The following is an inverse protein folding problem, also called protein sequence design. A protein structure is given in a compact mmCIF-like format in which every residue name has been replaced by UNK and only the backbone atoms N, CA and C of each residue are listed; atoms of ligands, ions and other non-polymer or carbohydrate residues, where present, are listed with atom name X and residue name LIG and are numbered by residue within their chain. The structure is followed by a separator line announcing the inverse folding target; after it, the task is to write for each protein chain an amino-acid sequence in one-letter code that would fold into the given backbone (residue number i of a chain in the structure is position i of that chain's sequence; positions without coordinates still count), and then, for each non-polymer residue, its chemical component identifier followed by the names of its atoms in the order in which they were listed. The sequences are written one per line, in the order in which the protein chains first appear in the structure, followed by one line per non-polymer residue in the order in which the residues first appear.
data_IF_877006653123
#
_entry.id   IF_877006653123
#
_cell.length_a   1.000
_cell.length_b   1.000
_cell.length_c   1.000
_cell.angle_alpha   90.00
_cell.angle_beta   90.00
_cell.angle_gamma   90.00
#
_symmetry.space_group_name_H-M   'P 1'
#
loop_
_entity.id
_entity.type
_entity.pdbx_description
1 polymer ?
#
# COMPACT_ATOMS: atom_id res chain seq x y z
N UNK A 1 -6.23 -4.65 -6.71
CA UNK A 1 -5.35 -5.74 -6.24
C UNK A 1 -6.17 -6.63 -5.42
N UNK A 2 -5.63 -7.61 -5.07
CA UNK A 2 -6.39 -8.72 -4.29
C UNK A 2 -6.93 -8.01 -2.88
N UNK A 3 -8.22 -8.36 -2.91
CA UNK A 3 -9.05 -7.86 -0.90
C UNK A 3 -8.16 -8.23 0.00
N UNK A 4 -7.55 -9.61 -0.29
CA UNK A 4 -7.48 -9.84 1.15
C UNK A 4 -5.74 -9.65 1.11
N UNK A 5 -4.77 -8.87 0.39
CA UNK A 5 -3.28 -8.51 0.59
C UNK A 5 -3.80 -7.29 0.96
N UNK A 6 -5.00 -6.51 0.88
CA UNK A 6 -5.63 -5.11 1.25
C UNK A 6 -6.34 -5.16 2.25
N UNK A 7 -6.62 -5.80 3.07
CA UNK A 7 -7.14 -6.10 4.26
C UNK A 7 -6.68 -5.30 5.43
N UNK A 8 -7.58 -4.58 6.38
CA UNK A 8 -7.55 -4.07 7.38
C UNK A 8 -6.51 -5.04 8.35
N UNK A 9 -5.81 -4.26 9.14
CA UNK A 9 -4.83 -5.03 9.99
C UNK A 9 -5.84 -5.57 11.96
N UNK A 10 -6.60 -4.87 11.54
CA UNK A 10 -7.66 -4.78 12.61
C UNK A 10 -8.44 -5.93 12.43
N UNK A 11 -8.60 -6.79 13.31
CA UNK A 11 -9.65 -8.36 12.88
C UNK A 11 -8.88 -8.82 11.83
N UNK A 12 -7.50 -8.93 11.24
CA UNK A 12 -6.80 -9.63 10.36
C UNK A 12 -6.62 -10.89 11.14
N UNK A 13 -6.96 -12.09 9.87
CA UNK A 13 -6.98 -13.66 10.71
C UNK A 13 -6.01 -13.72 11.17
N UNK A 14 -5.24 -13.98 11.98
CA UNK A 14 -3.85 -14.32 12.72
C UNK A 14 -3.54 -16.22 12.49
N UNK A 15 -4.68 -16.58 11.96
CA UNK A 15 -4.90 -18.10 11.84
C UNK A 15 -3.91 -18.72 10.72
N UNK A 16 -3.30 -17.89 9.69
CA UNK A 16 -2.65 -18.66 8.77
C UNK A 16 -3.41 -18.63 7.42
N UNK A 17 -5.00 -18.31 7.56
CA UNK A 17 -5.85 -19.07 6.11
C UNK A 17 -5.70 -17.69 5.65
N UNK A 18 -5.49 -16.69 5.52
CA UNK A 18 -5.13 -15.67 4.64
C UNK A 18 -3.59 -14.89 4.16
N UNK A 19 -3.32 -14.68 3.23
CA UNK A 19 -1.83 -14.14 3.41
C UNK A 19 -2.08 -12.82 4.24
N UNK A 20 -1.09 -12.50 5.33
CA UNK A 20 -0.64 -11.18 5.72
C UNK A 20 -0.79 -9.80 4.84
N UNK A 21 -1.96 -9.45 5.66
CA UNK A 21 -2.51 -7.96 4.83
C UNK A 21 -1.14 -7.04 4.82
N UNK A 22 -1.09 -5.68 4.36
CA UNK A 22 0.28 -5.41 4.05
C UNK A 22 -0.59 -4.25 4.98
N UNK A 23 -1.41 -4.27 5.14
CA UNK A 23 -1.58 -2.47 6.32
C UNK A 23 -0.86 -3.24 7.82
N UNK A 24 -0.94 -4.96 8.05
CA UNK A 24 0.00 -5.16 9.05
C UNK A 24 1.42 -5.35 8.91
N UNK A 25 1.71 -5.48 7.63
CA UNK A 25 3.38 -5.37 7.65
C UNK A 25 3.69 -4.21 7.52
N UNK A 26 2.77 -3.03 7.25
CA UNK A 26 3.53 -1.74 7.51
C UNK A 26 2.83 -0.95 8.59
N UNK A 27 2.88 -1.78 9.99
CA UNK A 27 2.51 -1.50 11.36
C UNK A 27 3.42 -0.93 12.14
N UNK A 28 3.36 -0.30 13.19
CA UNK A 28 4.31 0.32 13.86
C UNK A 28 3.42 -0.18 15.45
N UNK A 29 4.48 0.32 16.44
CA UNK A 29 3.94 0.14 17.90
C UNK A 29 3.09 1.25 18.48
N UNK A 30 3.20 2.25 17.52
CA UNK A 30 2.72 3.51 17.73
C UNK A 30 0.86 3.33 17.33
N UNK A 31 0.89 2.35 16.18
CA UNK A 31 -0.13 2.60 16.01
C UNK A 31 -0.78 1.60 17.24
N UNK A 32 0.00 0.29 17.38
CA UNK A 32 -0.94 -0.80 18.53
C UNK A 32 -1.15 0.20 20.12
N UNK A 33 -0.79 1.30 20.48
CA UNK A 33 -0.32 1.93 21.66
C UNK A 33 -1.73 3.09 21.19
N UNK A 34 -2.16 3.60 19.76
CA UNK A 34 -2.70 4.80 20.11
C UNK A 34 -3.54 5.25 18.79
N UNK A 35 -3.79 3.73 17.90
CA UNK A 35 -4.83 3.67 17.52
C UNK A 35 -5.87 2.50 17.98
N UNK A 36 -7.18 1.76 17.12
CA UNK A 36 -8.24 0.99 17.41
C UNK A 36 -7.04 -0.50 17.62
N UNK A 37 -5.96 -0.60 16.83
CA UNK A 37 -5.41 -1.69 17.16
C UNK A 37 -5.08 -2.57 18.10
N UNK A 38 -5.37 -3.66 18.41
CA UNK A 38 -5.13 -4.57 19.99
C UNK A 38 -4.17 -5.64 19.86
N UNK A 39 -3.43 -6.10 21.37
CA UNK A 39 -2.66 -7.17 21.09
C UNK A 39 -2.50 -7.98 19.64
N UNK A 40 -1.18 -8.00 19.53
CA UNK A 40 -0.35 -9.17 18.54
C UNK A 40 -1.52 -8.86 17.75
N UNK A 41 -2.55 -7.97 16.94
CA UNK A 41 -2.60 -7.52 15.66
C UNK A 41 -1.55 -6.70 14.93
N UNK A 42 -0.29 -5.81 15.15
CA UNK A 42 0.36 -5.39 15.05
C UNK A 42 1.64 -6.75 14.09
N UNK A 43 1.65 -7.48 15.33
CA UNK A 43 2.70 -8.35 14.74
C UNK A 43 2.92 -9.52 13.63
N UNK A 44 4.06 -9.48 13.18
CA UNK A 44 4.48 -10.22 11.95
C UNK A 44 5.63 -11.03 12.44
N UNK A 45 5.55 -12.33 11.52
CA UNK A 45 6.51 -13.23 11.44
C UNK A 45 7.33 -13.40 12.96
N UNK A 46 6.08 -13.82 13.74
CA UNK A 46 6.60 -13.87 15.07
C UNK A 46 7.55 -12.68 15.46
N UNK A 47 7.52 -11.80 15.09
CA UNK A 47 8.15 -10.38 15.98
C UNK A 47 6.99 -9.44 16.86
N UNK A 48 7.31 -9.59 17.92
CA UNK A 48 6.11 -8.81 18.61
C UNK A 48 6.51 -7.43 18.61
N UNK A 49 5.92 -6.33 18.30
CA UNK A 49 5.34 -4.86 17.83
C UNK A 49 4.93 -4.22 19.16
N UNK A 50 4.15 -5.12 20.19
CA UNK A 50 3.37 -4.73 21.49
C UNK A 50 4.56 -4.29 22.07
N UNK A 51 5.96 -4.84 22.37
CA UNK A 51 6.62 -4.75 23.18
C UNK A 51 7.73 -3.43 23.45
N UNK A 52 7.16 -2.54 21.76
CA UNK A 52 8.04 -1.38 21.79
C UNK A 52 8.98 -1.61 21.13
N UNK A 53 9.01 -2.50 20.34
CA UNK A 53 10.92 -2.66 19.45
C UNK A 53 11.08 -1.71 18.45
N UNK A 54 11.69 -0.62 18.48
CA UNK A 54 11.41 0.32 17.25
C UNK A 54 12.22 -0.36 15.91
N UNK A 55 13.08 -1.37 16.38
CA UNK A 55 13.29 -1.75 14.90
C UNK A 55 12.29 -2.94 13.77
N UNK A 56 11.30 -3.37 14.42
CA UNK A 56 10.17 -3.67 13.70
C UNK A 56 9.36 -2.71 13.02
N UNK A 57 9.44 -1.72 13.37
CA UNK A 57 8.18 -0.76 12.94
C UNK A 57 8.75 -0.42 11.41
N UNK A 58 7.67 0.15 10.89
CA UNK A 58 7.28 1.33 9.69
C UNK A 58 7.44 2.38 10.10
N UNK A 59 7.67 3.03 9.44
CA UNK A 59 6.71 4.83 9.17
C UNK A 59 5.37 5.16 9.22
N UNK A 60 5.16 5.43 9.91
CA UNK A 60 3.07 5.63 10.08
C UNK A 60 3.07 6.98 10.52
N UNK A 61 2.46 7.18 9.58
CA UNK A 61 1.50 8.62 10.57
C UNK A 61 0.19 8.80 10.57
N UNK A 62 -0.54 8.43 11.40
CA UNK A 62 -1.69 8.31 11.83
C UNK A 62 -2.83 9.04 12.98
N UNK A 63 -3.79 9.20 13.00
CA UNK A 63 -4.28 10.25 13.53
C UNK A 63 -4.86 9.76 14.92
N UNK A 64 -3.98 8.70 15.71
CA UNK A 64 -4.20 8.07 17.11
C UNK A 64 -3.77 8.79 18.02
N UNK A 65 -4.92 8.86 19.31
CA UNK A 65 -4.29 9.23 20.34
C UNK A 65 -5.00 8.17 21.76
N UNK A 66 -4.53 7.76 22.71
CA UNK A 66 -4.97 7.58 23.57
C UNK A 66 -5.82 5.99 23.35
N UNK A 67 -5.40 5.26 22.12
CA UNK A 67 -6.81 3.94 21.98
C UNK A 67 -7.86 4.46 20.87
N UNK A 68 -7.56 5.78 20.19
CA UNK A 68 -8.12 6.39 19.71
C UNK A 68 -7.67 7.32 18.33
N UNK A 69 -8.48 6.51 17.33
CA UNK A 69 -8.31 7.57 16.00
C UNK A 69 -9.39 8.72 15.14
N UNK A 70 -8.89 9.50 15.55
CA UNK A 70 -9.52 10.96 14.82
C UNK A 70 -8.94 10.66 13.58
N UNK A 71 -9.95 11.20 12.29
CA UNK A 71 -9.84 11.15 10.62
C UNK A 71 -8.91 12.78 10.97
N UNK A 72 -8.15 12.78 9.90
CA UNK A 72 -7.41 14.28 9.90
C UNK A 72 -7.69 14.52 8.25
N UNK A 73 -7.24 16.02 8.08
CA UNK A 73 -7.60 16.23 7.02
C UNK A 73 -6.50 15.96 5.73
N UNK A 74 -6.42 15.35 4.85
CA UNK A 74 -5.42 15.33 4.19
C UNK A 74 -4.61 16.18 3.82
N UNK A 75 -3.20 16.39 4.23
CA UNK A 75 -2.53 17.50 3.75
C UNK A 75 -1.11 16.94 3.03
N UNK A 76 -0.99 17.57 2.30
CA UNK A 76 0.84 16.73 1.56
C UNK A 76 1.65 16.77 2.29
N UNK A 77 1.84 17.40 3.25
CA UNK A 77 3.34 17.50 4.18
C UNK A 77 3.32 16.01 4.84
N UNK A 78 1.93 15.83 5.16
CA UNK A 78 1.76 14.42 6.13
C UNK A 78 2.49 12.71 4.92
N UNK A 79 2.29 13.36 3.42
CA UNK A 79 3.29 12.25 2.32
C UNK A 79 4.07 12.46 2.34
N UNK A 80 4.93 13.48 2.48
CA UNK A 80 6.53 14.43 2.50
C UNK A 80 7.09 13.81 3.06
N UNK A 81 6.25 14.16 4.58
CA UNK A 81 7.00 13.42 6.36
C UNK A 81 7.44 12.06 5.89
N UNK A 82 6.10 11.20 5.84
CA UNK A 82 6.52 9.56 5.72
C UNK A 82 7.17 9.65 4.59
N UNK A 83 7.64 9.89 3.39
CA UNK A 83 8.41 9.72 2.71
C UNK A 83 10.23 10.10 3.03
N UNK A 84 9.74 11.60 3.39
CA UNK A 84 11.47 11.56 4.07
C UNK A 84 11.84 10.96 5.37
N UNK A 85 11.05 10.39 6.29
CA UNK A 85 11.45 9.27 7.07
C UNK A 85 11.70 8.06 6.60
N UNK A 86 11.09 7.24 5.00
CA UNK A 86 11.66 6.09 4.82
C UNK A 86 12.58 6.11 3.84
N UNK A 87 13.11 7.34 3.00
CA UNK A 87 14.08 7.75 2.37
C UNK A 87 15.79 7.43 3.31
N UNK A 88 15.73 7.81 4.07
CA UNK A 88 17.15 7.28 4.48
C UNK A 88 17.55 5.31 4.90
N UNK A 89 16.33 4.61 4.53
CA UNK A 89 16.00 3.16 4.47
C UNK A 89 15.90 2.83 2.95
N UNK A 90 15.99 3.76 2.12
CA UNK A 90 15.92 3.08 0.58
C UNK A 90 17.39 2.95 0.15
N UNK A 91 17.73 1.71 -0.57
CA UNK A 91 19.11 1.51 -1.15
C UNK A 91 18.82 2.47 -2.35
N UNK A 92 20.21 3.09 -2.42
CA UNK A 92 20.71 4.23 -3.26
C UNK A 92 19.86 5.60 -3.27
N UNK A 93 19.08 5.73 -2.11
CA UNK A 93 18.83 7.40 -1.65
C UNK A 93 17.76 7.48 -2.93
N UNK A 94 17.00 6.93 -3.44
CA UNK A 94 16.57 7.60 -4.68
C UNK A 94 15.01 6.35 -4.97
N UNK A 95 14.14 7.72 -5.52
CA UNK A 95 12.63 7.28 -5.40
C UNK A 95 12.72 6.07 -6.56
N UNK A 96 13.54 5.67 -6.69
CA UNK A 96 13.74 3.99 -7.60
C UNK A 96 13.02 2.94 -7.19
N UNK A 97 12.51 2.43 -8.38
CA UNK A 97 11.88 1.37 -7.41
C UNK A 97 10.60 1.05 -6.41
N UNK A 98 10.05 2.61 -5.84
CA UNK A 98 9.06 3.16 -5.45
C UNK A 98 7.93 3.30 -6.20
N UNK A 99 6.71 2.79 -5.15
CA UNK A 99 5.33 3.45 -5.53
C UNK A 99 4.26 3.26 -4.46
N UNK A 100 3.22 4.16 -4.78
CA UNK A 100 2.45 4.56 -3.97
C UNK A 100 1.04 3.92 -4.07
N UNK A 101 0.66 3.52 -3.48
CA UNK A 101 -0.41 2.28 -3.52
C UNK A 101 -1.74 3.02 -2.52
N UNK A 102 -2.78 3.70 -3.38
CA UNK A 102 -3.81 4.02 -2.62
C UNK A 102 -5.50 4.23 -3.18
N UNK A 103 -6.64 4.89 -2.90
CA UNK A 103 -7.81 4.60 -3.51
C UNK A 103 -8.23 5.81 -4.38
N UNK A 104 -9.18 5.50 -5.18
CA UNK A 104 -9.47 6.25 -6.07
C UNK A 104 -10.06 8.05 -5.40
N UNK A 105 -10.28 7.41 -4.27
CA UNK A 105 -11.05 8.97 -3.63
C UNK A 105 -9.85 9.84 -3.12
N UNK A 106 -8.52 9.25 -2.43
CA UNK A 106 -7.03 9.82 -1.75
C UNK A 106 -6.65 10.21 -2.92
N UNK A 107 -6.49 9.32 -4.30
CA UNK A 107 -5.69 9.95 -5.63
C UNK A 107 -6.22 11.21 -5.90
N UNK A 108 -7.83 11.56 -6.01
CA UNK A 108 -8.38 12.35 -6.44
C UNK A 108 -7.79 13.71 -5.46
N UNK A 109 -8.32 13.49 -4.01
CA UNK A 109 -7.70 14.39 -3.17
C UNK A 109 -6.45 14.95 -3.27
N UNK A 110 -5.33 14.17 -3.59
CA UNK A 110 -3.93 14.47 -4.00
C UNK A 110 -3.64 15.41 -4.98
N UNK A 111 -4.23 15.15 -6.03
CA UNK A 111 -4.73 16.07 -7.50
C UNK A 111 -5.45 16.65 -7.03
N UNK A 112 -6.54 17.06 -6.04
CA UNK A 112 -7.04 18.38 -5.97
C UNK A 112 -5.71 19.51 -5.15
N UNK A 113 -4.60 18.93 -4.24
CA UNK A 113 -3.92 19.36 -3.37
C UNK A 113 -2.86 20.33 -4.21
N UNK A 114 -2.37 19.20 -5.38
CA UNK A 114 -1.27 19.87 -6.21
C UNK A 114 -1.57 20.85 -7.28
N UNK A 115 -3.23 20.38 -7.94
CA UNK A 115 -3.38 21.75 -9.08
C UNK A 115 -3.28 23.09 -8.86
N UNK A 116 -3.21 23.82 -7.17
CA UNK A 116 -2.66 25.08 -7.18
C UNK A 116 -1.18 25.60 -6.76
N UNK A 117 -0.61 24.74 -6.64
CA UNK A 117 0.89 24.34 -7.37
C UNK A 117 1.16 24.60 -8.52
N UNK A 118 0.74 23.87 -9.35
CA UNK A 118 0.67 24.33 -10.59
C UNK A 118 0.49 25.54 -11.30
N UNK A 119 1.73 26.49 -11.27
CA UNK A 119 1.32 27.90 -12.13
C UNK A 119 0.73 27.35 -13.24
N UNK A 120 -0.26 27.65 -13.51
CA UNK A 120 -0.71 27.89 -15.21
C UNK A 120 0.31 28.82 -15.71
N UNK A 121 1.38 28.50 -16.25
CA UNK A 121 2.13 29.50 -16.97
C UNK A 121 1.38 30.01 -17.73
N UNK A 122 0.50 31.00 -18.62
CA UNK A 122 0.00 31.24 -19.53
C UNK A 122 0.85 31.56 -20.66
N UNK A 123 1.07 31.15 -21.48
CA UNK A 123 1.45 31.02 -22.85
C UNK A 123 2.98 30.19 -22.81
N UNK A 124 2.89 28.92 -23.46
CA UNK A 124 4.21 28.16 -23.87
C UNK A 124 3.97 28.24 -25.62
N UNK A 125 5.08 28.97 -26.33
CA UNK A 125 5.21 29.20 -27.78
C UNK A 125 5.04 28.14 -28.81
N UNK A 126 4.35 29.12 -30.07
CA UNK A 126 4.49 27.81 -30.84
C UNK A 126 5.66 28.39 -31.49
N UNK A 127 6.71 27.50 -32.22
CA UNK A 127 7.98 27.73 -32.92
C UNK A 127 7.81 27.16 -34.57
N UNK A 128 7.07 27.83 -35.34
CA UNK A 128 7.27 27.47 -36.69
C UNK A 128 9.29 26.77 -37.28
N UNK A 129 9.18 25.44 -37.61
CA UNK A 129 9.78 25.50 -38.48
C UNK A 129 9.68 25.01 -39.51
N UNK A 130 10.36 24.86 -40.86
CA UNK A 130 10.05 24.46 -42.11
C UNK A 130 9.69 23.36 -42.55
N UNK A 131 9.38 22.05 -41.58
CA UNK A 131 9.07 20.67 -41.74
C UNK A 131 7.70 20.57 -40.97
N UNK A 132 6.75 21.57 -40.16
CA UNK A 132 5.83 21.05 -39.57
C UNK A 132 5.70 20.83 -38.25
N UNK A 133 4.98 20.75 -38.11
CA UNK A 133 4.26 21.02 -36.20
C UNK A 133 4.99 19.81 -35.53
N UNK A 134 5.59 19.46 -34.60
CA UNK A 134 5.92 18.32 -33.90
C UNK A 134 5.49 18.71 -32.52
N UNK A 135 4.61 17.71 -31.76
CA UNK A 135 4.79 17.50 -30.46
C UNK A 135 5.41 16.23 -30.12
N UNK A 136 6.53 16.56 -29.20
CA UNK A 136 7.44 15.52 -28.76
C UNK A 136 6.20 14.33 -28.46
N UNK A 137 6.80 13.18 -28.71
CA UNK A 137 5.62 11.68 -28.61
C UNK A 137 5.70 11.37 -27.34
N UNK A 138 4.44 11.01 -26.66
CA UNK A 138 3.68 10.88 -25.51
C UNK A 138 3.96 8.86 -25.99
N UNK A 139 4.92 8.79 -24.42
CA UNK A 139 5.36 7.45 -24.52
C UNK A 139 4.32 6.68 -24.44
N UNK A 140 4.67 5.03 -24.85
CA UNK A 140 3.57 4.33 -24.75
C UNK A 140 3.59 3.94 -23.06
N UNK A 141 2.69 4.12 -22.52
CA UNK A 141 1.96 3.94 -21.23
C UNK A 141 1.24 4.05 -20.52
N UNK A 142 0.48 3.41 -19.34
CA UNK A 142 -0.42 3.72 -18.53
C UNK A 142 -0.25 4.90 -18.24
N UNK A 143 -0.59 6.42 -18.57
CA UNK A 143 -0.54 7.69 -17.21
C UNK A 143 -1.22 6.98 -15.95
N UNK A 144 0.34 7.19 -15.56
CA UNK A 144 -0.07 6.99 -13.68
C UNK A 144 0.35 8.05 -13.21
N UNK A 145 -0.53 9.12 -12.08
CA UNK A 145 0.05 10.15 -11.48
C UNK A 145 1.05 9.85 -10.79
N UNK A 146 1.98 10.65 -10.33
CA UNK A 146 3.33 10.35 -9.71
C UNK A 146 3.33 12.03 -8.64
N UNK A 147 3.35 11.32 -7.69
CA UNK A 147 4.17 12.46 -6.44
C UNK A 147 5.47 12.50 -5.97
N UNK A 148 6.14 13.40 -6.27
CA UNK A 148 7.33 13.69 -5.81
C UNK A 148 8.07 12.44 -7.03
N UNK A 149 7.72 12.53 -8.21
CA UNK A 149 8.63 11.21 -8.82
C UNK A 149 8.44 9.93 -8.93
N UNK A 150 7.52 9.34 -7.68
CA UNK A 150 7.14 8.16 -7.21
C UNK A 150 5.29 7.77 -7.80
N UNK A 151 5.61 7.07 -8.73
CA UNK A 151 4.29 6.14 -9.55
C UNK A 151 3.26 6.14 -8.31
N UNK A 152 1.64 6.87 -8.53
CA UNK A 152 0.50 6.60 -8.19
C UNK A 152 -0.48 5.42 -8.10
N UNK A 153 -0.31 4.34 -8.07
CA UNK A 153 -1.31 3.07 -8.15
C UNK A 153 -2.46 2.91 -7.45
N UNK A 154 -3.63 3.18 -8.02
CA UNK A 154 -5.15 3.00 -7.59
C UNK A 154 -5.21 1.82 -7.57
N UNK A 155 -6.11 1.58 -6.38
CA UNK A 155 -7.07 0.17 -6.06
C UNK A 155 -8.08 0.73 -5.52
N UNK A 156 -9.31 -0.36 -5.37
CA UNK A 156 -10.57 -0.05 -4.77
C UNK A 156 -10.69 -0.77 -3.10
N UNK A 157 -9.77 -1.38 -3.43
CA UNK A 157 -9.68 -2.31 -2.14
C UNK A 157 -8.41 -2.19 -0.93
N UNK A 158 -8.18 -0.59 -1.21
CA UNK A 158 -7.20 0.13 -0.33
C UNK A 158 -8.63 0.21 1.10
N UNK A 159 -7.88 -0.08 2.23
CA UNK A 159 -8.67 -0.13 3.44
C UNK A 159 -9.03 1.27 3.34
N UNK A 160 -10.10 1.92 3.91
CA UNK A 160 -10.57 2.83 4.28
C UNK A 160 -11.36 3.59 5.41
N UNK A 161 -10.58 4.75 5.91
CA UNK A 161 -11.39 5.42 7.11
C UNK A 161 -12.15 6.21 6.47
N UNK A 162 -12.33 7.15 6.91
CA UNK A 162 -13.03 8.19 5.85
C UNK A 162 -12.75 7.94 4.39
N UNK A 163 -11.58 8.02 4.38
CA UNK A 163 -10.92 8.06 2.89
C UNK A 163 -9.95 6.90 2.80
N UNK A 164 -9.16 6.60 1.46
CA UNK A 164 -8.44 5.43 1.83
C UNK A 164 -7.62 5.80 2.00
N UNK A 165 -6.43 4.85 3.12
CA UNK A 165 -5.05 4.73 3.23
C UNK A 165 -4.08 5.10 2.17
N UNK A 166 -3.15 5.44 2.12
CA UNK A 166 -1.80 5.46 1.30
C UNK A 166 -0.83 4.63 2.23
N UNK A 167 -0.23 3.71 0.78
CA UNK A 167 0.91 3.40 1.67
C UNK A 167 2.02 3.60 0.31
N UNK A 168 2.98 3.86 1.17
CA UNK A 168 4.59 4.46 0.57
C UNK A 168 5.16 2.79 0.74
N UNK A 169 5.62 2.04 -0.75
CA UNK A 169 5.83 0.99 -1.21
C UNK A 169 7.32 1.23 -1.70
N UNK A 170 8.37 0.36 -0.95
CA UNK A 170 9.42 -0.32 -1.41
C UNK A 170 9.52 -1.35 -1.64
N UNK A 171 9.63 -1.51 -3.26
CA UNK A 171 9.38 -2.89 -3.99
C UNK A 171 10.91 -3.52 -4.63
N UNK A 172 11.85 -2.90 -3.15
CA UNK A 172 12.82 -3.85 -3.18
C UNK A 172 13.32 -4.29 -1.90
N UNK A 173 12.27 -4.41 -0.75
CA UNK A 173 12.19 -4.47 -0.32
C UNK A 173 11.27 -5.57 0.32
N UNK A 174 9.91 -5.75 -0.11
CA UNK A 174 9.09 -6.16 -0.48
C UNK A 174 8.52 -7.29 -1.76
N UNK A 175 8.13 -8.74 -1.10
CA UNK A 175 8.13 -9.61 -2.21
C UNK A 175 6.95 -10.22 -1.80
N UNK A 176 6.57 -11.12 -2.59
CA UNK A 176 5.62 -12.57 -2.92
C UNK A 176 6.36 -13.61 -2.78
N UNK A 177 6.50 -14.52 -1.77
CA UNK A 177 7.02 -15.72 -1.69
C UNK A 177 5.94 -16.92 -1.82
N UNK A 178 6.18 -17.47 -2.82
CA UNK A 178 4.93 -18.72 -3.23
C UNK A 178 5.84 -20.40 -2.59
N UNK A 179 5.14 -20.46 -2.07
CA UNK A 179 5.57 -22.17 -0.84
C UNK A 179 5.43 -23.07 -1.78
N UNK A 180 3.88 -23.18 -2.54
CA UNK A 180 2.70 -23.62 -3.23
C UNK A 180 2.47 -23.28 -4.51
N UNK A 181 3.16 -23.44 -5.37
CA UNK A 181 2.56 -23.01 -6.54
C UNK A 181 0.64 -23.34 -6.87
N UNK A 182 -0.21 -22.12 -7.68
CA UNK A 182 -1.68 -22.39 -7.69
C UNK A 182 -1.52 -24.52 -8.21
N UNK A 183 -2.32 -25.10 -7.40
CA UNK A 183 -2.69 -26.65 -7.97
C UNK A 183 -4.33 -26.60 -7.82
N UNK A 184 -4.30 -27.60 -8.90
CA UNK A 184 -6.21 -27.61 -8.88
C UNK A 184 -6.04 -29.29 -8.74
N UNK A 185 -7.17 -29.26 -7.56
CA UNK A 185 -7.39 -30.58 -7.15
C UNK A 185 -9.19 -31.28 -7.50
N UNK A 186 -9.46 -31.85 -8.01
CA UNK A 186 -10.85 -32.48 -8.16
C UNK A 186 -11.06 -33.93 -7.23
N UNK A 187 -11.96 -33.92 -7.16
CA UNK A 187 -12.63 -35.03 -6.62
C UNK A 187 -14.11 -35.40 -7.53
N UNK A 188 -14.59 -36.36 -7.59
CA UNK A 188 -16.00 -36.42 -8.00
C UNK A 188 -16.63 -37.91 -7.30
N UNK A 189 -15.80 -38.39 -5.97
CA UNK A 189 -16.14 -39.46 -4.88
C UNK A 189 -17.04 -39.06 -3.96
N UNK A 190 -18.13 -39.59 -4.74
CA UNK A 190 -19.71 -38.88 -3.67
C UNK A 190 -19.16 -38.93 -1.94
N UNK A 191 -18.51 -40.26 -1.70
CA UNK A 191 -18.10 -40.55 0.04
C UNK A 191 -17.05 -39.56 0.30
N UNK A 192 -16.41 -39.24 0.23
CA UNK A 192 -15.19 -37.90 0.14
C UNK A 192 -16.31 -36.26 0.48
N UNK A 193 -17.08 -36.37 -0.44
CA UNK A 193 -18.09 -34.57 -1.04
C UNK A 193 -19.15 -34.64 -0.57
N UNK A 194 -20.01 -36.24 -0.09
CA UNK A 194 -21.54 -36.04 0.72
C UNK A 194 -22.47 -35.53 -0.38
N UNK A 195 -22.26 -35.46 -1.52
CA UNK A 195 -23.04 -34.60 -2.61
C UNK A 195 -22.62 -35.72 -4.24
N UNK A 196 -23.81 -35.70 -4.46
CA UNK A 196 -23.61 -36.27 -5.92
C UNK A 196 -22.92 -35.17 -6.97
N UNK A 197 -21.91 -34.81 -7.17
CA UNK A 197 -21.10 -33.69 -7.57
C UNK A 197 -19.84 -34.12 -8.25
N UNK A 198 -19.17 -32.84 -8.84
CA UNK A 198 -17.32 -32.64 -8.45
C UNK A 198 -17.24 -31.18 -7.95
N UNK A 199 -16.29 -31.71 -7.39
CA UNK A 199 -15.81 -30.54 -6.78
C UNK A 199 -14.05 -29.91 -6.89
N UNK A 200 -13.94 -29.59 -7.33
CA UNK A 200 -12.73 -28.69 -7.32
C UNK A 200 -12.13 -27.57 -6.93
N UNK A 201 -11.19 -27.42 -5.95
CA UNK A 201 -10.61 -26.90 -4.79
C UNK A 201 -8.86 -26.21 -5.91
N UNK A 202 -8.99 -25.24 -6.31
CA UNK A 202 -7.74 -24.03 -6.18
C UNK A 202 -7.03 -24.08 -4.54
N UNK A 203 -5.73 -24.30 -4.95
CA UNK A 203 -4.85 -24.76 -3.76
C UNK A 203 -3.22 -23.95 -3.72
N UNK A 204 -3.38 -22.63 -3.45
CA UNK A 204 -2.24 -21.83 -3.33
C UNK A 204 -1.72 -21.43 -1.73
N UNK A 205 -0.11 -21.77 -1.96
CA UNK A 205 0.35 -21.11 -0.52
C UNK A 205 1.53 -20.18 -0.98
N UNK A 206 1.35 -19.32 -0.42
CA UNK A 206 2.57 -17.81 -0.68
C UNK A 206 2.61 -16.74 0.51
N UNK A 207 3.41 -16.01 1.07
CA UNK A 207 3.13 -15.24 1.63
C UNK A 207 3.96 -14.04 1.09
N UNK A 208 3.70 -12.57 1.82
CA UNK A 208 4.48 -11.11 1.74
C UNK A 208 4.99 -11.16 2.49
N UNK A 209 6.67 -11.39 1.76
CA UNK A 209 7.70 -10.99 2.75
C UNK A 209 8.12 -9.84 2.51
N UNK A 210 8.62 -8.70 3.75
CA UNK A 210 9.39 -7.77 3.81
C UNK A 210 10.35 -8.15 5.01
N UNK A 211 11.46 -7.49 4.47
CA UNK A 211 12.90 -7.60 5.14
C UNK A 211 12.95 -6.36 5.62
N UNK A 212 13.06 -4.97 5.04
CA UNK A 212 13.33 -3.84 5.60
C UNK A 212 11.38 -3.00 6.25
N UNK A 213 11.45 -3.44 7.18
CA UNK A 213 9.89 -2.50 7.88
C UNK A 213 10.37 -0.85 7.73
N UNK A 214 11.34 -0.20 8.57
CA UNK A 214 11.70 0.97 8.28
C UNK A 214 11.59 1.67 6.60
N UNK A 215 11.25 0.78 5.70
CA UNK A 215 11.62 1.03 4.21
C UNK A 215 10.23 1.37 4.03
N UNK A 216 9.21 0.80 4.55
CA UNK A 216 7.99 0.98 4.31
C UNK A 216 7.55 1.92 4.94
N UNK A 217 6.20 2.69 4.03
CA UNK A 217 5.26 3.71 5.39
C UNK A 217 4.09 3.60 4.53
N UNK A 218 3.29 4.07 5.63
CA UNK A 218 1.85 4.56 6.00
C UNK A 218 1.12 5.35 6.25
N UNK A 219 0.53 5.86 5.70
CA UNK A 219 -0.57 7.36 5.82
C UNK A 219 -2.07 6.83 6.05
N UNK A 220 -2.50 6.37 7.78
CA UNK A 220 -4.11 6.27 8.33
C UNK A 220 -4.76 7.81 9.01
N UNK A 221 -6.37 7.50 9.09
CA UNK A 221 -6.91 8.42 9.78
C UNK A 221 -7.18 9.81 8.95
N UNK A 222 -7.87 9.49 7.73
CA UNK A 222 -7.79 10.35 6.74
C UNK A 222 -9.38 11.15 6.22
N UNK A 223 -9.66 11.99 6.17
CA UNK A 223 -11.11 12.49 5.50
C UNK A 223 -10.58 13.69 4.51
#
# INVERSE_FOLDING_TARGET
MNRNILADADGSATDGSIITPLDRIISSYSEVSETELTTNEGDVYGLDRDAAASWTDSNVSHGGSSGTETDRTLTLSMIDDVIAECEPYWDGGGRKNKAILTGYDTAKRIAQLERPKEVYTPDAYIEFTVNGIKVRGKEAGIPVATFDGIPILRSNNVPKDTISRIYILDLDHISLEVLKPITYVETSDPFIQNKFGTEGVFSWIGEIWCDRFMAQGKVRGLK
#
